data_IF_292667002083
#
_entry.id   IF_292667002083
#
_cell.length_a   1.000
_cell.length_b   1.000
_cell.length_c   1.000
_cell.angle_alpha   90.00
_cell.angle_beta   90.00
_cell.angle_gamma   90.00
#
_symmetry.space_group_name_H-M   'P 1'
#
loop_
_entity.id
_entity.type
_entity.pdbx_description
1 polymer ?
#
# COMPACT_ATOMS: atom_id res chain seq x y z
N UNK A 1 20.96 -12.56 -0.63
CA UNK A 1 19.65 -12.04 -0.79
C UNK A 1 19.42 -11.51 0.24
N UNK A 2 18.29 -10.07 -0.04
CA UNK A 2 18.14 -9.20 1.26
C UNK A 2 16.89 -10.03 1.30
N UNK A 3 16.91 -10.09 2.99
CA UNK A 3 15.74 -10.44 4.06
C UNK A 3 14.74 -9.45 3.94
N UNK A 4 13.93 -9.99 3.74
CA UNK A 4 12.75 -9.08 3.85
C UNK A 4 12.19 -8.66 5.45
N UNK A 5 12.18 -9.56 5.77
CA UNK A 5 12.09 -9.09 7.41
C UNK A 5 12.80 -8.28 7.99
N UNK A 6 14.39 -8.47 7.86
CA UNK A 6 15.25 -7.72 7.74
C UNK A 6 15.21 -5.84 7.60
N UNK A 7 14.90 -6.00 5.91
CA UNK A 7 14.60 -4.65 5.45
C UNK A 7 13.08 -4.17 6.25
N UNK A 8 11.98 -4.79 6.40
CA UNK A 8 10.58 -4.10 7.04
C UNK A 8 10.80 -3.78 8.20
N UNK A 9 11.92 -4.30 8.97
CA UNK A 9 12.63 -4.02 10.39
C UNK A 9 13.30 -2.56 10.42
N UNK A 10 14.37 -2.97 9.69
CA UNK A 10 15.03 -1.57 9.46
C UNK A 10 14.09 0.00 8.79
N UNK A 11 12.92 -0.45 8.42
CA UNK A 11 12.14 0.84 7.58
C UNK A 11 11.23 1.29 9.17
N UNK A 12 11.00 0.21 9.75
CA UNK A 12 9.94 0.70 11.04
C UNK A 12 10.87 0.71 12.17
N UNK A 13 12.18 0.68 12.39
CA UNK A 13 13.13 1.20 13.36
C UNK A 13 13.58 2.49 12.87
N UNK A 14 13.78 3.23 11.85
CA UNK A 14 13.51 4.12 10.85
C UNK A 14 12.56 4.90 11.20
N UNK A 15 11.44 4.74 10.98
CA UNK A 15 10.30 6.04 11.30
C UNK A 15 10.06 5.79 12.64
N UNK A 16 9.86 5.01 13.68
CA UNK A 16 9.74 4.82 15.11
C UNK A 16 10.72 5.81 15.42
N UNK A 17 12.29 5.91 15.29
CA UNK A 17 13.01 7.11 15.82
C UNK A 17 12.61 8.61 15.55
N UNK A 18 11.98 8.73 14.67
CA UNK A 18 11.15 9.98 14.38
C UNK A 18 9.83 10.41 14.91
N UNK A 19 9.29 9.18 14.97
CA UNK A 19 7.45 9.13 15.37
C UNK A 19 7.65 8.05 16.78
N UNK A 20 8.22 8.26 17.84
CA UNK A 20 8.52 7.52 19.06
C UNK A 20 7.02 7.19 19.84
N UNK A 21 5.80 8.12 19.21
CA UNK A 21 4.28 7.98 19.86
C UNK A 21 3.43 6.73 19.06
N UNK A 22 4.23 6.24 18.11
CA UNK A 22 3.60 4.92 17.12
C UNK A 22 3.11 3.67 17.58
N UNK A 23 2.09 3.48 17.68
CA UNK A 23 1.89 1.57 18.29
C UNK A 23 2.02 0.95 17.19
N UNK A 24 2.86 -0.38 17.40
CA UNK A 24 2.95 -1.29 16.58
C UNK A 24 2.06 -2.29 16.51
N UNK A 25 1.43 -2.41 15.82
CA UNK A 25 -0.62 -3.41 15.76
C UNK A 25 0.37 -4.80 15.65
N UNK A 26 1.23 -5.05 15.08
CA UNK A 26 1.85 -6.64 14.60
C UNK A 26 2.18 -6.44 12.98
N UNK A 27 1.98 -8.22 12.72
CA UNK A 27 2.48 -8.42 11.05
C UNK A 27 1.44 -9.61 10.91
N UNK A 28 1.28 -8.96 9.52
CA UNK A 28 -0.48 -9.59 9.12
C UNK A 28 0.03 -10.17 7.65
N UNK A 29 -0.57 -11.62 7.31
CA UNK A 29 -0.56 -12.51 5.76
C UNK A 29 -1.44 -11.20 5.26
N UNK A 30 -1.33 -11.32 4.33
CA UNK A 30 -1.87 -10.76 2.84
C UNK A 30 -3.37 -11.66 3.14
N UNK A 31 -4.38 -11.26 2.83
CA UNK A 31 -5.72 -11.69 2.50
C UNK A 31 -5.77 -12.58 1.44
N UNK A 32 -5.34 -14.18 1.46
CA UNK A 32 -5.78 -14.88 0.30
C UNK A 32 -6.86 -15.03 0.01
N UNK A 33 -7.19 -15.88 -1.42
CA UNK A 33 -8.33 -16.19 -1.52
C UNK A 33 -8.47 -17.33 -1.75
N UNK A 34 -9.16 -18.47 -1.10
CA UNK A 34 -9.41 -20.01 -1.43
C UNK A 34 -10.29 -20.84 -1.98
N UNK A 35 -9.99 -21.03 -2.90
CA UNK A 35 -11.10 -21.98 -3.72
C UNK A 35 -11.73 -22.72 -2.61
N UNK A 36 -12.98 -23.03 -2.93
CA UNK A 36 -14.09 -24.04 -2.70
C UNK A 36 -14.36 -24.94 -3.67
N UNK A 37 -14.01 -26.35 -3.91
CA UNK A 37 -14.61 -27.25 -4.45
C UNK A 37 -16.05 -26.73 -5.37
N UNK A 38 -15.80 -26.66 -6.66
CA UNK A 38 -17.00 -25.72 -6.90
C UNK A 38 -16.83 -24.14 -7.38
N UNK A 39 -16.06 -24.16 -8.05
CA UNK A 39 -16.08 -22.91 -9.30
C UNK A 39 -16.12 -21.94 -9.23
N UNK A 40 -16.48 -21.27 -7.93
CA UNK A 40 -16.55 -19.73 -7.14
C UNK A 40 -15.45 -19.22 -6.79
N UNK A 41 -14.31 -18.47 -6.91
CA UNK A 41 -13.22 -17.75 -6.10
C UNK A 41 -14.17 -16.98 -5.31
N UNK A 42 -14.48 -17.36 -4.28
CA UNK A 42 -14.89 -16.44 -2.79
C UNK A 42 -13.80 -16.64 -1.73
N UNK A 43 -13.81 -14.80 -1.26
CA UNK A 43 -12.84 -14.65 -0.51
C UNK A 43 -13.04 -15.44 0.84
N UNK A 44 -12.31 -15.97 1.71
CA UNK A 44 -12.85 -16.40 2.65
C UNK A 44 -13.26 -15.36 4.07
N UNK A 45 -13.72 -14.78 4.38
CA UNK A 45 -14.07 -13.54 5.67
C UNK A 45 -12.90 -13.94 6.73
N UNK A 46 -12.08 -15.10 7.21
CA UNK A 46 -11.64 -15.60 7.38
C UNK A 46 -10.04 -14.94 7.49
N UNK A 47 -9.24 -14.90 6.42
CA UNK A 47 -8.32 -14.32 5.76
C UNK A 47 -8.06 -12.92 5.54
N UNK A 48 -9.03 -12.13 5.41
CA UNK A 48 -9.11 -10.31 5.20
C UNK A 48 -8.81 -9.88 6.94
N UNK A 49 -8.05 -9.36 7.40
CA UNK A 49 -8.04 -8.58 8.71
C UNK A 49 -9.32 -7.26 8.59
N UNK A 50 -10.06 -7.49 9.91
CA UNK A 50 -11.36 -6.61 9.52
C UNK A 50 -10.45 -4.86 10.09
N UNK A 51 -9.28 -5.03 11.06
CA UNK A 51 -8.95 -3.93 11.19
C UNK A 51 -7.98 -2.90 9.94
N UNK A 52 -7.88 -3.96 9.01
CA UNK A 52 -6.67 -3.38 8.01
C UNK A 52 -7.68 -3.30 6.67
N UNK A 53 -9.37 -3.11 6.86
CA UNK A 53 -10.23 -2.95 5.74
C UNK A 53 -11.00 -1.60 6.15
N UNK A 54 -12.12 -1.71 5.99
CA UNK A 54 -13.00 -0.34 5.93
C UNK A 54 -13.65 -0.49 7.20
N UNK A 55 -14.02 0.25 8.00
CA UNK A 55 -15.32 0.33 9.19
C UNK A 55 -16.82 -0.22 8.64
N UNK A 56 -17.65 -0.62 9.65
CA UNK A 56 -18.68 -0.97 8.60
C UNK A 56 -19.85 0.42 8.62
N UNK A 57 -20.23 -0.20 7.05
CA UNK A 57 -20.91 0.82 6.37
C UNK A 57 -20.11 1.40 5.21
N UNK A 58 -18.31 0.96 5.05
CA UNK A 58 -17.67 1.83 4.97
C UNK A 58 -17.41 3.13 4.08
N UNK A 59 -17.28 3.88 5.17
CA UNK A 59 -17.49 5.02 5.04
C UNK A 59 -15.88 5.85 5.49
N UNK A 60 -15.25 4.89 6.15
CA UNK A 60 -13.42 5.03 6.45
C UNK A 60 -12.83 3.99 6.63
N UNK A 61 -11.84 4.22 7.06
CA UNK A 61 -10.49 3.12 7.55
C UNK A 61 -10.83 2.61 9.02
N UNK A 62 -10.91 1.46 8.89
CA UNK A 62 -10.42 0.59 10.24
C UNK A 62 -9.99 0.70 10.95
N UNK A 63 -8.11 1.01 10.22
CA UNK A 63 -7.12 0.83 10.82
C UNK A 63 -7.33 2.02 11.89
N UNK A 64 -6.76 1.54 12.99
CA UNK A 64 -6.10 1.98 14.29
C UNK A 64 -5.24 3.55 14.34
N UNK A 65 -5.21 4.66 14.85
CA UNK A 65 -4.64 6.22 14.67
C UNK A 65 -3.37 5.92 15.40
N UNK A 66 -2.17 6.14 14.50
CA UNK A 66 -1.32 6.84 14.57
C UNK A 66 -0.52 5.02 15.49
N UNK A 67 -0.71 4.13 14.43
CA UNK A 67 -0.21 2.79 14.11
C UNK A 67 0.51 2.45 13.09
N UNK A 68 1.52 2.02 13.57
CA UNK A 68 2.35 1.05 12.37
C UNK A 68 1.79 -0.74 12.70
N UNK A 69 2.20 -0.62 10.97
CA UNK A 69 1.93 -2.52 10.72
C UNK A 69 2.54 -2.80 9.83
N UNK A 70 2.66 -4.18 9.72
CA UNK A 70 3.49 -4.79 8.44
C UNK A 70 2.74 -5.93 7.96
N UNK A 71 1.89 -6.06 6.84
CA UNK A 71 1.11 -6.54 6.28
C UNK A 71 2.52 -7.23 4.78
N UNK A 72 2.55 -8.61 4.85
CA UNK A 72 3.32 -9.15 3.70
C UNK A 72 4.37 -8.51 3.46
N UNK A 73 5.25 -7.68 2.55
CA UNK A 73 6.47 -6.80 2.07
C UNK A 73 6.05 -6.02 2.49
N UNK A 74 5.33 -5.21 2.90
CA UNK A 74 5.03 -3.82 3.23
C UNK A 74 4.74 -3.90 4.76
N UNK A 75 5.41 -2.33 5.17
CA UNK A 75 5.66 -1.76 6.62
C UNK A 75 4.35 -0.44 6.00
N UNK A 76 3.56 -0.20 6.61
CA UNK A 76 2.97 0.72 6.38
C UNK A 76 2.14 1.66 8.29
N UNK A 77 2.47 3.18 8.29
CA UNK A 77 1.88 3.94 8.60
C UNK A 77 0.70 4.74 9.02
N UNK A 78 0.07 4.74 9.93
CA UNK A 78 -0.84 6.03 10.11
C UNK A 78 -1.31 6.67 10.64
N UNK A 79 -1.88 7.78 9.77
CA UNK A 79 -1.99 9.62 10.92
C UNK A 79 -3.48 9.32 12.23
N UNK A 80 -3.41 10.30 12.69
CA UNK A 80 -4.60 10.56 13.76
C UNK A 80 -5.83 9.73 13.04
N UNK A 81 -6.22 10.03 11.76
CA UNK A 81 -7.84 9.59 11.44
C UNK A 81 -7.43 8.29 10.98
N UNK A 82 -6.43 7.36 10.86
CA UNK A 82 -6.47 6.40 10.92
C UNK A 82 -5.77 6.23 9.43
N UNK A 83 -6.04 7.21 7.98
CA UNK A 83 -5.35 6.89 7.41
C UNK A 83 -3.67 6.66 6.64
N UNK A 84 -3.55 6.24 5.86
CA UNK A 84 -2.47 5.42 5.50
C UNK A 84 -1.67 6.39 4.82
N UNK A 85 -0.09 7.59 5.69
CA UNK A 85 0.22 8.01 5.67
C UNK A 85 2.16 7.87 4.96
N UNK A 86 1.68 6.76 5.23
CA UNK A 86 3.49 6.19 5.20
C UNK A 86 3.15 4.83 4.44
N UNK A 87 4.50 4.56 3.59
CA UNK A 87 4.36 2.75 3.13
C UNK A 87 5.96 2.31 3.08
N UNK A 88 6.43 1.79 3.63
CA UNK A 88 7.64 1.14 2.86
C UNK A 88 7.55 0.03 1.94
N UNK A 89 7.56 -0.25 1.17
CA UNK A 89 7.30 -1.45 0.21
C UNK A 89 8.56 -2.16 0.01
N UNK A 90 8.39 -3.82 -0.37
CA UNK A 90 9.66 -4.71 -1.23
C UNK A 90 8.65 -5.02 -2.57
N UNK A 91 9.00 -4.58 -3.60
CA UNK A 91 8.24 -4.85 -4.96
C UNK A 91 9.54 -6.31 -4.97
N UNK A 92 8.63 -7.05 -5.32
CA UNK A 92 9.43 -8.30 -5.46
C UNK A 92 8.53 -9.16 -6.63
N UNK A 93 9.79 -9.80 -7.46
CA UNK A 93 9.14 -10.51 -8.85
C UNK A 93 8.51 -11.75 -8.92
N UNK A 94 7.92 -12.19 -9.79
CA UNK A 94 6.50 -13.42 -9.82
C UNK A 94 5.77 -13.13 -8.34
N UNK A 95 5.35 -12.25 -7.56
CA UNK A 95 4.93 -12.49 -6.27
C UNK A 95 3.48 -11.54 -5.64
N UNK A 96 3.03 -12.20 -6.76
CA UNK A 96 1.62 -11.61 -6.97
C UNK A 96 0.78 -11.84 -5.54
N UNK A 97 0.23 -10.99 -5.38
CA UNK A 97 -0.87 -11.19 -4.26
C UNK A 97 -2.12 -10.90 -4.90
N UNK A 98 -2.99 -11.62 -4.21
CA UNK A 98 -5.19 -11.52 -4.06
C UNK A 98 -5.60 -10.24 -4.02
N UNK A 99 -6.44 -9.62 -4.47
CA UNK A 99 -6.92 -8.51 -5.06
C UNK A 99 -8.40 -8.80 -3.96
N UNK A 100 -8.52 -7.51 -3.24
CA UNK A 100 -9.84 -7.73 -2.98
C UNK A 100 -10.67 -6.90 -3.45
N UNK A 101 -11.86 -7.13 -4.34
CA UNK A 101 -12.36 -6.68 -5.10
C UNK A 101 -13.48 -5.33 -4.94
N UNK A 102 -14.21 -5.88 -3.72
CA UNK A 102 -15.35 -5.28 -2.75
C UNK A 102 -14.36 -4.30 -2.16
N UNK A 103 -13.84 -4.14 -1.49
CA UNK A 103 -13.04 -2.81 -0.66
C UNK A 103 -12.15 -2.55 -1.70
N UNK A 104 -11.50 -2.21 -2.80
CA UNK A 104 -11.19 -2.01 -3.77
C UNK A 104 -12.08 -0.82 -4.40
N UNK A 105 -13.34 -1.23 -4.49
CA UNK A 105 -14.17 -0.78 -5.05
C UNK A 105 -15.30 0.43 -3.92
N UNK A 106 -14.94 -0.15 -2.54
CA UNK A 106 -15.48 0.55 -1.32
C UNK A 106 -14.53 2.01 -1.30
N UNK A 107 -13.15 1.63 -1.43
CA UNK A 107 -12.23 2.19 -1.22
C UNK A 107 -12.32 3.93 -2.17
N UNK A 108 -12.74 3.50 -3.58
CA UNK A 108 -12.71 4.43 -4.50
C UNK A 108 -13.68 5.77 -4.12
N UNK A 109 -14.77 4.66 -3.74
CA UNK A 109 -16.44 5.33 -3.10
C UNK A 109 -16.17 6.09 -2.45
N UNK A 110 -15.25 6.20 -1.26
CA UNK A 110 -14.95 7.26 -0.58
C UNK A 110 -14.75 8.82 -1.26
N UNK A 111 -14.22 9.18 -2.37
CA UNK A 111 -13.82 10.20 -2.82
C UNK A 111 -14.99 10.57 -3.93
N UNK A 112 -15.92 9.47 -4.16
CA UNK A 112 -16.95 9.36 -5.91
C UNK A 112 -16.68 9.32 -6.76
N UNK A 113 -17.39 9.74 -7.44
CA UNK A 113 -17.80 9.91 -9.29
C UNK A 113 -15.72 10.85 -9.59
N UNK A 114 -15.21 9.73 -10.51
CA UNK A 114 -13.74 10.05 -10.80
C UNK A 114 -12.43 9.07 -10.21
N UNK A 115 -13.12 8.66 -9.12
CA UNK A 115 -11.72 8.09 -8.33
C UNK A 115 -11.69 5.92 -8.24
N UNK A 116 -10.54 6.14 -8.03
CA UNK A 116 -10.16 4.24 -8.02
C UNK A 116 -9.94 4.31 -6.57
N UNK A 117 -9.92 2.34 -6.14
CA UNK A 117 -9.22 2.29 -5.42
C UNK A 117 -7.76 1.75 -5.67
N UNK A 118 -7.10 2.95 -5.86
CA UNK A 118 -5.85 2.66 -6.41
C UNK A 118 -4.63 1.86 -5.14
N UNK A 119 -3.82 0.99 -5.58
CA UNK A 119 -2.92 0.09 -5.02
C UNK A 119 -2.27 0.87 -4.60
N UNK A 120 -1.23 1.57 -3.28
CA UNK A 120 -0.11 2.12 -3.03
C UNK A 120 0.98 1.12 -3.42
N UNK A 121 1.78 -0.17 -3.22
CA UNK A 121 1.59 -1.07 -3.92
C UNK A 121 1.23 -1.94 -4.80
N UNK A 122 1.13 -2.02 -5.68
CA UNK A 122 0.55 -2.93 -7.20
C UNK A 122 0.53 -4.57 -6.97
N UNK A 123 -0.36 -5.02 -6.55
CA UNK A 123 -0.65 -6.44 -6.49
C UNK A 123 0.32 -7.61 -6.79
N UNK A 124 0.80 -7.03 -8.37
CA UNK A 124 1.66 -8.07 -8.98
C UNK A 124 2.91 -7.96 -8.17
N UNK A 125 3.50 -7.10 -7.68
CA UNK A 125 4.37 -6.50 -6.66
C UNK A 125 4.91 -7.32 -5.08
N UNK A 126 3.46 -7.97 -4.55
CA UNK A 126 3.07 -8.19 -3.34
C UNK A 126 2.45 -7.22 -2.73
N UNK A 127 1.76 -6.18 -3.23
CA UNK A 127 1.02 -5.48 -2.27
C UNK A 127 -0.25 -5.91 -2.27
N UNK A 128 -0.81 -5.93 -0.68
CA UNK A 128 -2.04 -6.34 0.04
C UNK A 128 -3.15 -6.10 -0.91
N UNK A 129 -4.22 -6.93 -0.90
CA UNK A 129 -5.44 -6.51 -1.33
C UNK A 129 -6.25 -5.90 0.03
N UNK A 130 -5.89 -5.88 1.01
CA UNK A 130 -6.21 -4.77 1.77
C UNK A 130 -6.43 -3.46 1.62
N UNK A 131 -7.80 -3.05 2.43
CA UNK A 131 -7.82 -1.46 2.01
C UNK A 131 -6.48 -0.62 2.76
N UNK A 132 -5.72 -0.92 3.67
CA UNK A 132 -4.68 -0.36 4.11
C UNK A 132 -3.70 0.09 3.24
N UNK A 133 -3.79 -0.90 1.97
CA UNK A 133 -2.70 -0.70 1.16
C UNK A 133 -3.69 -0.14 -0.66
N UNK A 134 -4.86 0.52 0.26
CA UNK A 134 -5.44 1.50 -0.72
C UNK A 134 -6.05 2.84 -0.25
N UNK A 135 -5.88 3.75 -1.55
CA UNK A 135 -6.32 5.19 -1.21
C UNK A 135 -7.48 5.65 -2.52
N UNK A 136 -8.27 6.23 -2.07
CA UNK A 136 -9.17 7.17 -3.33
C UNK A 136 -8.01 7.73 -4.31
N UNK A 137 -7.74 6.95 -5.14
CA UNK A 137 -6.73 7.70 -6.38
C UNK A 137 -7.45 8.07 -7.78
N UNK A 138 -6.97 9.16 -8.14
CA UNK A 138 -8.19 9.77 -8.97
C UNK A 138 -7.85 8.77 -10.43
N UNK A 139 -8.49 8.45 -11.16
CA UNK A 139 -8.85 7.48 -12.11
C UNK A 139 -7.75 7.69 -13.26
N UNK A 140 -7.75 9.20 -13.46
CA UNK A 140 -7.07 9.63 -14.66
C UNK A 140 -5.06 9.62 -14.24
N UNK A 141 -5.11 9.34 -12.96
CA UNK A 141 -3.68 8.97 -12.76
C UNK A 141 -3.56 7.44 -12.45
N UNK A 142 -4.17 6.68 -12.19
CA UNK A 142 -4.37 5.45 -11.60
C UNK A 142 -4.30 4.58 -13.05
N UNK A 143 -4.88 5.11 -14.11
CA UNK A 143 -4.75 4.99 -15.44
C UNK A 143 -3.37 4.17 -15.92
N UNK A 144 -3.67 3.04 -16.52
CA UNK A 144 -2.13 2.67 -17.30
C UNK A 144 -1.24 3.70 -17.81
N UNK A 145 -1.73 4.54 -18.26
CA UNK A 145 -1.76 5.89 -18.82
C UNK A 145 -1.03 7.01 -18.21
N UNK A 146 -1.93 6.94 -16.69
CA UNK A 146 -1.50 7.78 -15.84
C UNK A 146 -0.42 8.02 -15.20
N UNK A 147 -0.20 8.83 -14.74
CA UNK A 147 1.15 8.71 -13.80
C UNK A 147 1.25 8.23 -13.00
N UNK A 148 0.23 7.58 -11.93
CA UNK A 148 0.82 6.31 -11.11
C UNK A 148 1.25 5.17 -11.78
N UNK A 149 0.07 4.91 -12.97
CA UNK A 149 0.72 4.00 -14.08
C UNK A 149 1.68 3.77 -14.60
N UNK A 150 2.14 4.83 -15.24
CA UNK A 150 3.27 5.18 -15.61
C UNK A 150 4.63 4.79 -14.55
N UNK A 151 4.44 5.50 -13.81
CA UNK A 151 5.73 5.29 -12.37
C UNK A 151 5.71 3.42 -12.13
N UNK A 152 4.88 2.72 -11.71
CA UNK A 152 4.71 1.32 -11.63
C UNK A 152 4.82 0.61 -13.05
N UNK A 153 4.79 1.26 -13.98
CA UNK A 153 5.08 0.37 -15.33
C UNK A 153 7.02 0.78 -15.46
N UNK A 154 7.80 2.08 -14.75
CA UNK A 154 8.63 2.34 -15.05
C UNK A 154 9.68 1.14 -13.53
N UNK A 155 8.99 1.05 -12.41
CA UNK A 155 9.32 0.14 -11.62
C UNK A 155 9.34 -1.24 -11.84
N UNK A 156 8.17 -1.30 -12.07
CA UNK A 156 8.42 -2.64 -12.81
C UNK A 156 9.62 -2.99 -13.98
N UNK A 157 9.94 -2.41 -14.70
CA UNK A 157 10.90 -2.63 -15.84
C UNK A 157 11.98 -2.64 -15.07
N UNK A 158 12.77 -1.32 -14.28
CA UNK A 158 13.92 -1.52 -13.42
C UNK A 158 13.72 -2.93 -12.48
N UNK A 159 12.40 -3.33 -11.69
CA UNK A 159 12.96 -4.66 -11.49
C UNK A 159 13.22 -6.05 -11.83
N UNK A 160 12.69 -6.05 -13.40
CA UNK A 160 13.04 -6.80 -14.20
C UNK A 160 14.15 -7.27 -14.68
N UNK A 161 14.95 -6.23 -14.45
CA UNK A 161 16.37 -6.44 -14.79
C UNK A 161 17.09 -6.31 -13.29
N UNK A 162 16.95 -6.51 -12.21
CA UNK A 162 17.09 -6.49 -10.60
C UNK A 162 17.78 -8.39 -10.56
N UNK A 163 18.41 -8.79 -9.37
CA UNK A 163 18.36 -10.17 -9.10
C UNK A 163 17.76 -9.95 -7.38
N UNK A 164 17.52 -8.43 -7.07
CA UNK A 164 17.25 -7.86 -5.15
C UNK A 164 15.71 -8.04 -5.76
N UNK A 165 14.59 -7.61 -4.44
CA UNK A 165 14.07 -6.95 -4.47
C UNK A 165 13.71 -5.14 -4.97
N UNK A 166 13.13 -4.69 -5.16
CA UNK A 166 13.38 -3.02 -5.15
C UNK A 166 12.58 -2.41 -4.22
N UNK A 167 12.88 -1.90 -2.99
CA UNK A 167 12.73 -1.11 -1.98
C UNK A 167 11.89 -0.01 -2.85
N UNK A 168 10.63 0.45 -2.22
CA UNK A 168 9.68 1.62 -2.66
C UNK A 168 8.96 2.43 -1.07
N UNK A 169 9.11 3.25 -1.28
CA UNK A 169 8.76 4.49 0.30
C UNK A 169 8.27 5.31 -0.75
N UNK A 170 6.57 5.52 0.19
CA UNK A 170 5.65 6.41 -0.48
C UNK A 170 5.42 7.11 0.86
N UNK A 171 5.53 8.31 0.85
CA UNK A 171 4.60 9.63 1.48
C UNK A 171 3.06 9.92 0.89
N UNK A 172 2.12 10.31 1.54
CA UNK A 172 1.04 10.21 1.15
C UNK A 172 0.75 11.66 2.12
N UNK A 173 0.53 12.58 1.37
CA UNK A 173 0.00 14.24 1.96
C UNK A 173 -1.61 14.64 1.93
N UNK A 174 -2.41 14.55 2.89
CA UNK A 174 -4.10 14.98 3.09
C UNK A 174 -3.94 16.12 2.65
N UNK A 175 -4.88 17.06 2.17
CA UNK A 175 -5.11 18.57 2.47
C UNK A 175 -5.77 18.66 3.63
N UNK A 176 -6.37 18.18 4.38
CA UNK A 176 -6.67 17.95 5.99
C UNK A 176 -6.66 16.87 6.30
N UNK A 177 -6.97 17.50 7.77
CA UNK A 177 -7.45 16.16 9.16
C UNK A 177 -8.34 15.30 8.40
N UNK A 178 -9.38 15.79 8.16
CA UNK A 178 -10.58 15.01 7.93
C UNK A 178 -11.04 13.96 6.50
N UNK A 179 -10.20 14.89 5.45
CA UNK A 179 -9.90 14.57 3.84
C UNK A 179 -9.82 12.80 4.09
N UNK A 180 -10.67 11.90 3.43
CA UNK A 180 -10.00 10.42 2.85
C UNK A 180 -9.20 10.69 1.61
N UNK A 181 -8.98 11.71 0.91
CA UNK A 181 -8.31 11.76 -0.37
C UNK A 181 -7.29 12.39 -0.33
N UNK A 182 -6.11 11.52 -1.17
CA UNK A 182 -4.85 12.60 -0.72
C UNK A 182 -4.59 13.49 -1.64
N UNK A 183 -4.13 14.33 -1.16
CA UNK A 183 -3.77 15.18 -2.29
C UNK A 183 -2.29 15.19 -3.36
N UNK A 184 -1.60 14.30 -2.62
CA UNK A 184 0.10 14.00 -3.22
C UNK A 184 0.15 12.76 -2.78
N UNK A 185 1.31 12.45 -3.65
CA UNK A 185 2.60 11.21 -3.41
C UNK A 185 3.84 11.21 -3.40
N UNK A 186 4.69 11.26 -2.47
CA UNK A 186 6.18 11.19 -2.62
C UNK A 186 6.70 10.05 -2.59
N UNK A 187 7.21 9.50 -3.86
CA UNK A 187 7.56 7.97 -4.14
C UNK A 187 9.21 7.90 -4.12
N UNK A 188 9.65 6.81 -3.59
CA UNK A 188 11.13 6.91 -3.27
C UNK A 188 11.13 5.68 -4.37
N UNK A 189 12.19 5.19 -5.29
CA UNK A 189 12.44 4.04 -5.22
C UNK A 189 14.34 3.71 -4.94
N UNK A 190 14.44 2.29 -4.22
CA UNK A 190 16.07 2.13 -3.93
C UNK A 190 16.10 0.93 -4.55
N UNK A 191 17.30 0.89 -5.57
CA UNK A 191 18.13 -0.35 -5.83
C UNK A 191 18.75 -1.18 -4.62
N UNK A 192 19.34 -0.18 -3.87
CA UNK A 192 20.41 -0.95 -3.11
C UNK A 192 20.11 -0.84 -1.70
N UNK A 193 18.49 -1.03 -1.51
CA UNK A 193 18.28 -0.56 -0.62
C UNK A 193 18.11 0.88 0.26
N UNK A 194 16.83 1.03 1.40
CA UNK A 194 16.59 2.16 2.01
C UNK A 194 17.71 3.22 2.32
N UNK A 195 18.87 2.93 2.57
CA UNK A 195 19.32 3.58 3.17
C UNK A 195 21.01 4.16 2.09
N UNK A 196 20.66 3.82 0.80
CA UNK A 196 21.49 4.26 -0.18
C UNK A 196 20.44 5.50 -0.85
N UNK A 197 21.05 6.58 -1.57
CA UNK A 197 20.45 7.42 -2.29
C UNK A 197 19.20 6.93 -3.19
N UNK A 198 17.79 7.66 -3.18
CA UNK A 198 17.11 7.08 -4.34
C UNK A 198 17.68 6.95 -5.67
N UNK A 199 17.16 5.81 -5.83
CA UNK A 199 17.30 5.34 -7.69
C UNK A 199 16.67 5.89 -8.29
N UNK A 200 15.11 6.11 -8.04
CA UNK A 200 14.30 6.82 -8.89
C UNK A 200 13.26 7.92 -7.87
N UNK A 201 12.67 8.93 -8.12
CA UNK A 201 11.57 9.72 -6.88
C UNK A 201 10.68 10.67 -7.80
N UNK A 202 9.96 10.24 -7.71
CA UNK A 202 8.31 10.70 -7.99
C UNK A 202 7.38 11.33 -7.57
N UNK A 203 7.06 12.90 -8.09
CA UNK A 203 6.22 13.61 -7.27
C UNK A 203 5.14 13.51 -7.83
N UNK A 204 3.81 12.95 -7.55
CA UNK A 204 2.14 12.71 -7.75
C UNK A 204 1.35 13.36 -7.73
N UNK A 205 0.77 14.65 -7.87
CA UNK A 205 -0.22 15.03 -7.54
C UNK A 205 -1.78 13.83 -7.77
N UNK A 206 -2.67 14.48 -7.08
CA UNK A 206 -4.04 13.20 -6.86
C UNK A 206 -4.99 13.73 -7.44
N UNK A 207 -5.30 14.56 -8.73
CA UNK A 207 -6.19 15.39 -9.69
C UNK A 207 -5.82 14.79 -11.02
#
# INVERSE_FOLDING_TARGET
MTNIKAALNAAHTRYIAHSPHLKFRGRYPAGRITHRRSGTKRSSPSQWHRELGLKRGGKSYACHPNSAYIVENSYYVTDEAGRVEYVFGLYVKNSKADRHLYQQSRVGKLAGKGYHGGHLIRSANGGSGQAINMVPMAAAINATNGTWGRMEAELANDLSKMSTPLAVEISISYPDSSSLVPASFSVNAYANGINAPPHKTFAIPNC
#
